data_IF_461118069881
#
_entry.id   IF_461118069881
#
_cell.length_a   1.000
_cell.length_b   1.000
_cell.length_c   1.000
_cell.angle_alpha   90.00
_cell.angle_beta   90.00
_cell.angle_gamma   90.00
#
_symmetry.space_group_name_H-M   'P 1'
#
loop_
_entity.id
_entity.type
_entity.pdbx_description
1 polymer ?
#
# COMPACT_ATOMS: atom_id res chain seq x y z
N UNK A 1 -15.95 -5.90 11.56
CA UNK A 1 -14.89 -6.93 12.49
C UNK A 1 -15.99 -8.32 12.29
N UNK A 2 -15.58 -9.15 11.79
CA UNK A 2 -16.20 -10.88 12.22
C UNK A 2 -16.38 -11.01 13.49
N UNK A 3 -17.80 -11.02 13.22
CA UNK A 3 -18.31 -12.03 14.56
C UNK A 3 -17.66 -13.03 14.91
N UNK A 4 -18.11 -14.60 15.26
CA UNK A 4 -17.96 -15.35 15.81
C UNK A 4 -18.20 -16.87 14.57
N UNK A 5 -18.06 -16.11 13.57
CA UNK A 5 -17.95 -16.70 12.55
C UNK A 5 -16.65 -18.21 12.61
N UNK A 6 -15.80 -17.91 12.99
CA UNK A 6 -14.92 -19.26 13.50
C UNK A 6 -15.18 -20.29 14.10
N UNK A 7 -16.14 -20.06 15.05
CA UNK A 7 -16.93 -21.21 15.98
C UNK A 7 -17.92 -21.60 15.51
N UNK A 8 -18.42 -21.19 14.10
CA UNK A 8 -19.43 -21.64 13.77
C UNK A 8 -19.26 -22.00 11.96
N UNK A 9 -18.54 -21.75 11.40
CA UNK A 9 -17.56 -22.28 10.55
C UNK A 9 -16.62 -23.84 10.74
N UNK A 10 -15.76 -23.56 11.55
CA UNK A 10 -15.02 -24.50 12.08
C UNK A 10 -14.09 -23.65 11.17
N UNK A 11 -13.93 -23.19 10.45
CA UNK A 11 -12.58 -22.46 9.84
C UNK A 11 -11.42 -22.15 10.75
N UNK A 12 -10.37 -22.51 10.16
CA UNK A 12 -9.05 -22.33 11.36
C UNK A 12 -9.01 -21.17 10.73
N UNK A 13 -8.96 -20.51 9.77
CA UNK A 13 -8.96 -18.96 9.59
C UNK A 13 -9.86 -18.10 8.65
N UNK A 14 -9.75 -17.13 9.42
CA UNK A 14 -11.11 -16.09 8.16
C UNK A 14 -10.04 -15.13 7.73
N UNK A 15 -10.54 -15.02 6.54
CA UNK A 15 -9.54 -13.82 6.18
C UNK A 15 -10.81 -12.66 5.21
N UNK A 16 -10.36 -11.59 5.25
CA UNK A 16 -11.22 -10.21 5.00
C UNK A 16 -10.84 -9.60 4.05
N UNK A 17 -10.15 -9.50 3.29
CA UNK A 17 -9.14 -8.35 2.37
C UNK A 17 -9.85 -7.11 2.16
N UNK A 18 -11.07 -6.62 1.94
CA UNK A 18 -11.48 -5.92 1.88
C UNK A 18 -11.11 -4.47 2.35
N UNK A 19 -10.88 -4.13 4.04
CA UNK A 19 -10.45 -3.16 4.38
C UNK A 19 -9.04 -3.45 4.34
N UNK A 20 -7.75 -3.88 3.52
CA UNK A 20 -6.73 -3.82 3.15
C UNK A 20 -6.49 -3.57 1.56
N UNK A 21 -8.04 -4.13 0.90
CA UNK A 21 -8.06 -3.51 -0.48
C UNK A 21 -8.28 -2.21 -0.26
N UNK A 22 -9.42 -1.31 0.76
CA UNK A 22 -9.69 0.09 0.90
C UNK A 22 -8.44 0.68 1.42
N UNK A 23 -7.49 0.40 2.35
CA UNK A 23 -6.31 0.91 2.81
C UNK A 23 -5.37 0.96 1.82
N UNK A 24 -5.01 0.07 0.85
CA UNK A 24 -4.22 0.11 -0.14
C UNK A 24 -4.45 1.28 -0.98
N UNK A 25 -5.69 1.11 -1.25
CA UNK A 25 -5.69 2.36 -2.64
C UNK A 25 -5.87 3.68 -1.83
N UNK A 26 -6.52 3.72 -0.71
CA UNK A 26 -6.53 5.25 -0.25
C UNK A 26 -5.14 5.36 -0.02
N UNK A 27 -4.09 4.88 0.62
CA UNK A 27 -3.20 5.15 0.78
C UNK A 27 -2.06 5.90 -0.73
N UNK A 28 -2.54 4.78 -1.85
CA UNK A 28 -1.84 5.14 -3.11
C UNK A 28 -2.28 6.40 -3.50
N UNK A 29 -3.73 6.65 -3.20
CA UNK A 29 -4.14 8.44 -3.81
C UNK A 29 -3.58 9.29 -2.83
N UNK A 30 -3.06 9.21 -1.76
CA UNK A 30 -1.93 10.19 -0.58
C UNK A 30 -0.79 10.29 -1.70
N UNK A 31 -0.35 9.65 -2.32
CA UNK A 31 0.97 9.85 -3.26
C UNK A 31 0.38 9.11 -4.89
N UNK A 32 -0.14 9.47 -5.51
CA UNK A 32 -0.43 9.08 -6.80
C UNK A 32 0.96 8.69 -7.64
N UNK A 33 1.84 9.73 -8.01
CA UNK A 33 2.89 9.36 -8.26
C UNK A 33 3.80 8.43 -7.87
N UNK A 34 3.74 7.57 -6.86
CA UNK A 34 4.22 6.34 -6.09
C UNK A 34 3.76 5.19 -6.85
N UNK A 35 4.69 4.48 -8.03
CA UNK A 35 4.45 3.49 -8.90
C UNK A 35 3.64 2.04 -8.03
N UNK A 36 4.17 1.65 -7.10
CA UNK A 36 3.25 0.95 -5.81
C UNK A 36 3.40 1.01 -4.17
N UNK A 37 2.56 0.44 -3.84
CA UNK A 37 2.45 0.77 -2.43
C UNK A 37 1.98 -0.59 -1.70
N UNK A 38 2.51 -0.92 -0.50
CA UNK A 38 1.98 -2.15 -0.35
C UNK A 38 2.56 -2.02 1.56
N UNK A 39 1.56 -2.86 1.63
CA UNK A 39 1.33 -2.92 3.55
C UNK A 39 2.58 -3.59 4.41
N UNK A 40 3.03 -3.16 5.16
CA UNK A 40 4.31 -3.45 6.36
C UNK A 40 4.03 -3.32 7.37
N UNK A 41 3.25 -4.67 8.23
CA UNK A 41 2.95 -4.41 9.57
C UNK A 41 1.70 -3.60 9.12
N UNK A 42 1.28 -3.31 10.64
CA UNK A 42 0.04 -2.01 10.48
C UNK A 42 0.60 -0.54 10.32
N UNK A 43 1.36 0.24 10.40
CA UNK A 43 1.47 1.39 9.94
C UNK A 43 2.17 1.56 8.83
N UNK A 44 3.20 0.74 8.51
CA UNK A 44 4.46 0.97 7.52
C UNK A 44 4.20 0.62 6.33
N UNK A 45 5.01 1.06 5.09
CA UNK A 45 4.91 0.98 4.06
C UNK A 45 6.28 0.56 3.11
N UNK A 46 5.78 -0.55 2.26
CA UNK A 46 6.58 -0.58 1.18
C UNK A 46 6.24 0.70 -0.03
N UNK A 47 6.80 1.58 -0.15
CA UNK A 47 6.79 2.04 -1.51
C UNK A 47 7.53 2.13 -2.58
N UNK A 48 7.36 2.03 -3.72
CA UNK A 48 7.91 1.77 -4.93
C UNK A 48 7.84 2.52 -6.17
N UNK A 49 9.29 2.93 -6.25
CA UNK A 49 8.99 4.48 -7.56
C UNK A 49 10.20 4.27 -8.38
N UNK A 50 9.62 4.90 -9.74
CA UNK A 50 11.16 5.25 -10.56
C UNK A 50 11.48 6.64 -10.62
N UNK A 51 13.06 6.26 -10.86
CA UNK A 51 13.82 7.63 -10.51
C UNK A 51 13.78 8.34 -12.18
N UNK A 52 13.03 9.59 -12.15
CA UNK A 52 12.91 10.14 -13.43
C UNK A 52 13.96 10.95 -13.59
N UNK A 53 14.32 11.63 -15.06
CA UNK A 53 15.52 12.48 -15.04
C UNK A 53 15.57 13.96 -14.50
N UNK A 54 14.96 14.27 -14.12
CA UNK A 54 15.35 15.70 -12.79
C UNK A 54 15.38 15.35 -11.17
N UNK A 55 15.47 13.80 -11.37
CA UNK A 55 15.61 13.03 -9.72
C UNK A 55 16.95 14.13 -9.01
N UNK A 56 16.23 14.68 -7.80
CA UNK A 56 17.74 14.87 -7.67
C UNK A 56 18.46 14.19 -6.27
N UNK A 57 17.54 12.86 -6.62
CA UNK A 57 18.87 11.82 -5.95
C UNK A 57 19.54 10.97 -6.99
N UNK A 58 20.04 11.32 -8.39
CA UNK A 58 20.83 10.77 -9.22
C UNK A 58 22.01 11.40 -8.94
N UNK A 59 22.94 10.57 -8.96
CA UNK A 59 24.31 10.41 -9.01
C UNK A 59 24.61 10.51 -7.32
N UNK A 60 23.53 10.44 -6.45
CA UNK A 60 23.50 9.95 -4.99
C UNK A 60 23.59 8.32 -4.64
N UNK A 61 24.51 8.24 -3.71
CA UNK A 61 24.53 6.68 -3.53
C UNK A 61 23.46 6.58 -2.50
N UNK A 62 22.66 5.16 -2.49
CA UNK A 62 21.63 4.75 -1.92
C UNK A 62 21.65 4.69 -0.48
N UNK A 63 22.81 4.47 0.19
CA UNK A 63 22.69 4.38 1.37
C UNK A 63 23.15 6.30 2.10
N UNK A 64 23.13 7.07 1.33
CA UNK A 64 23.28 8.29 1.80
C UNK A 64 22.11 9.50 1.36
N UNK A 65 21.43 8.96 1.19
CA UNK A 65 20.32 9.81 0.45
C UNK A 65 19.44 10.37 1.79
N UNK A 66 19.29 9.96 2.94
CA UNK A 66 19.09 10.25 4.40
C UNK A 66 20.01 11.59 4.90
N UNK A 67 20.88 12.23 4.40
CA UNK A 67 21.94 13.00 4.64
C UNK A 67 21.34 14.03 3.54
N UNK A 68 21.21 14.19 2.49
CA UNK A 68 20.59 14.43 1.65
C UNK A 68 19.37 15.38 1.53
N UNK A 69 18.25 14.45 1.83
CA UNK A 69 16.80 14.83 2.00
C UNK A 69 16.55 14.54 3.51
N UNK A 70 15.68 15.27 4.41
CA UNK A 70 15.59 15.62 5.83
C UNK A 70 14.16 14.22 5.68
N UNK A 71 13.90 13.78 6.23
CA UNK A 71 12.95 12.94 6.10
C UNK A 71 12.60 11.92 4.88
N UNK A 72 13.86 11.79 4.20
CA UNK A 72 13.18 10.63 3.25
C UNK A 72 13.47 9.13 3.80
N UNK A 73 12.59 8.14 3.50
CA UNK A 73 12.87 6.45 3.68
C UNK A 73 13.94 6.09 3.39
N UNK A 74 14.72 4.98 4.06
CA UNK A 74 15.64 4.45 3.35
C UNK A 74 14.85 3.23 2.52
N UNK A 75 16.13 3.56 1.26
CA UNK A 75 16.55 2.47 0.17
C UNK A 75 16.86 1.33 0.65
N UNK A 76 15.87 -0.03 0.34
CA UNK A 76 16.58 -1.60 0.68
C UNK A 76 16.61 -1.92 -0.26
N UNK A 77 15.88 -1.71 -1.43
CA UNK A 77 16.25 -2.99 -2.78
C UNK A 77 16.15 -1.67 -4.28
N UNK A 78 16.61 -2.27 -5.17
CA UNK A 78 17.03 -1.50 -6.49
C UNK A 78 17.02 -2.54 -7.46
N UNK A 79 15.85 -1.66 -9.12
CA UNK A 79 16.02 -2.82 -9.66
C UNK A 79 16.41 -1.74 -10.95
N UNK A 80 17.71 -2.07 -12.11
CA UNK A 80 17.92 -1.63 -13.40
C UNK A 80 17.11 -2.22 -14.36
N UNK A 81 16.64 -1.80 -15.20
CA UNK A 81 15.88 -2.27 -16.88
C UNK A 81 16.65 -3.23 -17.10
N UNK A 82 16.26 -4.44 -17.52
CA UNK A 82 16.78 -5.60 -17.67
C UNK A 82 17.25 -6.28 -17.13
N UNK A 83 17.23 -5.91 -15.56
CA UNK A 83 18.35 -6.59 -14.64
C UNK A 83 16.91 -7.40 -13.75
N UNK A 84 17.40 -8.12 -13.01
CA UNK A 84 16.39 -8.70 -11.81
C UNK A 84 16.38 -8.02 -10.70
N UNK A 85 16.14 -7.01 -10.27
CA UNK A 85 15.99 -6.57 -8.58
C UNK A 85 17.16 -7.22 -7.50
N UNK A 86 17.62 -6.31 -6.95
CA UNK A 86 18.56 -6.62 -5.68
C UNK A 86 18.19 -6.30 -4.26
N UNK A 87 18.69 -6.80 -3.08
CA UNK A 87 18.93 -5.64 -2.28
C UNK A 87 20.00 -4.65 -2.24
N UNK A 88 20.00 -3.43 -1.86
CA UNK A 88 21.16 -2.69 -1.78
C UNK A 88 21.78 -2.69 -0.86
N UNK A 89 22.90 -2.53 -0.86
CA UNK A 89 24.31 -2.52 0.36
C UNK A 89 24.71 -0.82 0.37
N UNK A 90 23.88 0.20 0.01
CA UNK A 90 24.17 1.82 0.33
C UNK A 90 24.81 1.69 -0.72
N UNK A 91 25.89 1.19 -1.58
CA UNK A 91 26.96 1.95 -2.08
C UNK A 91 26.31 2.63 -3.50
N UNK A 92 25.46 2.21 -3.98
CA UNK A 92 25.13 2.10 -5.46
C UNK A 92 24.82 3.33 -6.11
N UNK A 93 25.26 3.92 -6.97
CA UNK A 93 24.95 5.51 -7.60
C UNK A 93 23.79 5.41 -8.24
N UNK A 94 22.76 6.22 -7.66
CA UNK A 94 21.55 6.15 -8.26
C UNK A 94 21.83 6.41 -9.45
N UNK A 95 21.14 6.08 -10.85
CA UNK A 95 20.42 6.56 -12.05
C UNK A 95 19.08 6.92 -12.29
N UNK A 96 18.93 7.10 -13.27
CA UNK A 96 17.62 7.52 -14.12
C UNK A 96 17.06 6.16 -14.66
N UNK A 97 15.68 5.94 -14.27
CA UNK A 97 15.24 4.62 -14.88
C UNK A 97 15.46 3.46 -14.33
N UNK A 98 16.02 3.85 -12.84
CA UNK A 98 16.10 2.98 -11.77
C UNK A 98 14.46 3.06 -11.11
N UNK A 99 14.32 1.57 -10.84
CA UNK A 99 13.36 1.60 -9.23
C UNK A 99 13.48 1.10 -8.12
N UNK A 100 13.25 2.51 -7.24
CA UNK A 100 13.69 2.11 -5.89
C UNK A 100 12.53 1.41 -4.81
N UNK A 101 13.08 0.66 -3.71
CA UNK A 101 11.94 0.21 -3.19
C UNK A 101 12.71 0.89 -1.48
N UNK A 102 11.38 1.90 -1.25
CA UNK A 102 11.85 2.18 -0.06
C UNK A 102 10.63 1.71 1.40
N UNK A 103 11.06 1.82 2.32
CA UNK A 103 10.73 1.32 3.95
C UNK A 103 9.77 2.39 4.62
N UNK A 104 9.18 3.11 4.15
CA UNK A 104 7.98 3.98 4.88
C UNK A 104 7.73 3.87 6.12
N UNK A 105 7.78 4.43 7.72
CA UNK A 105 6.90 4.14 8.78
C UNK A 105 5.53 4.66 8.85
N UNK A 106 5.15 5.96 7.72
CA UNK A 106 4.03 6.45 7.78
C UNK A 106 3.53 7.29 6.60
N UNK A 107 2.28 7.31 5.99
CA UNK A 107 2.38 8.14 4.75
C UNK A 107 2.83 9.23 4.86
N UNK A 108 2.96 9.78 5.83
CA UNK A 108 3.78 11.16 5.25
C UNK A 108 4.87 11.55 5.34
N UNK A 109 5.32 10.06 5.23
CA UNK A 109 7.16 10.44 4.03
C UNK A 109 7.08 10.17 2.73
N UNK A 110 5.71 9.80 2.19
CA UNK A 110 5.35 9.84 0.67
C UNK A 110 5.63 10.84 -0.33
N UNK A 111 5.17 12.18 0.14
CA UNK A 111 5.37 13.34 -0.66
C UNK A 111 7.29 13.61 -0.22
N UNK A 112 7.52 13.01 0.37
CA UNK A 112 9.37 13.36 0.24
C UNK A 112 9.71 12.22 -0.71
N UNK A 113 9.22 11.22 -0.70
CA UNK A 113 9.80 10.11 -1.92
C UNK A 113 9.23 10.52 -3.46
N UNK A 114 8.26 10.78 -3.31
CA UNK A 114 7.57 11.62 -4.61
C UNK A 114 8.74 12.61 -5.04
N UNK A 115 9.00 13.51 -4.67
CA UNK A 115 9.75 14.52 -4.76
C UNK A 115 11.12 14.66 -5.36
N UNK A 116 11.55 13.27 -4.09
CA UNK A 116 13.13 12.90 -4.50
C UNK A 116 13.40 12.28 -5.87
N UNK A 117 12.21 11.28 -5.91
CA UNK A 117 12.11 10.63 -7.33
C UNK A 117 11.95 11.62 -8.79
N UNK A 118 12.16 12.94 -8.60
CA UNK A 118 11.52 13.98 -9.15
C UNK A 118 10.45 13.72 -10.06
N UNK A 119 9.40 13.29 -8.89
CA UNK A 119 8.10 13.61 -9.41
C UNK A 119 7.70 14.42 -8.37
N UNK A 120 6.29 15.00 -8.82
CA UNK A 120 5.38 16.10 -8.28
C UNK A 120 4.46 15.78 -8.41
N UNK A 121 3.19 15.81 -6.69
CA UNK A 121 2.30 15.49 -6.80
C UNK A 121 1.64 16.95 -6.21
N UNK A 122 0.52 17.10 -6.44
CA UNK A 122 -0.47 17.92 -5.78
C UNK A 122 -0.65 17.60 -4.54
N UNK A 123 -0.60 18.89 -3.18
CA UNK A 123 -0.59 18.54 -1.82
C UNK A 123 -2.20 18.21 -1.68
N UNK A 124 -2.21 17.35 -0.92
CA UNK A 124 -3.76 16.35 -0.32
C UNK A 124 -4.03 17.51 0.86
N UNK A 125 -5.62 17.70 -0.12
CA UNK A 125 -6.42 18.82 0.53
C UNK A 125 -6.76 18.43 1.74
N UNK A 126 -7.01 19.31 2.76
CA UNK A 126 -7.14 19.38 4.37
C UNK A 126 -8.63 18.83 4.51
N UNK A 127 -9.73 18.80 3.73
CA UNK A 127 -10.84 18.92 3.63
C UNK A 127 -11.37 18.48 2.20
N UNK A 128 -11.42 16.96 1.92
CA UNK A 128 -11.20 16.61 0.79
C UNK A 128 -12.89 16.99 0.17
N UNK A 129 -12.96 17.07 -1.14
CA UNK A 129 -14.66 16.46 -1.95
C UNK A 129 -14.11 15.36 -3.16
N UNK A 130 -14.69 13.71 -2.53
CA UNK A 130 -14.19 12.75 -2.61
C UNK A 130 -15.99 12.00 -3.56
N UNK A 131 -15.41 11.53 -4.43
CA UNK A 131 -16.75 11.08 -5.53
C UNK A 131 -16.37 9.58 -5.76
N UNK A 132 -17.30 8.70 -5.40
CA UNK A 132 -17.05 7.36 -5.14
C UNK A 132 -17.72 6.63 -6.39
N UNK A 133 -18.00 6.26 -7.60
CA UNK A 133 -18.80 5.25 -7.94
C UNK A 133 -18.63 3.76 -7.62
N UNK A 134 -19.85 3.46 -7.26
CA UNK A 134 -20.36 2.33 -6.79
C UNK A 134 -20.73 2.35 -5.39
N UNK A 135 -21.54 1.80 -4.89
CA UNK A 135 -22.50 1.66 -3.26
C UNK A 135 -21.85 0.28 -2.70
N UNK A 136 -20.82 -0.46 -3.95
CA UNK A 136 -20.75 -2.11 -3.72
C UNK A 136 -19.96 -1.93 -2.36
N UNK A 137 -19.54 -3.37 -1.63
CA UNK A 137 -18.92 -3.63 -0.47
C UNK A 137 -17.80 -2.10 -0.34
N UNK A 138 -17.04 -2.69 -1.36
CA UNK A 138 -15.82 -1.64 -1.11
C UNK A 138 -16.29 -0.05 -1.50
N UNK A 139 -17.17 0.45 -2.36
CA UNK A 139 -17.74 1.57 -2.34
C UNK A 139 -18.09 2.13 -0.52
N UNK A 140 -19.21 1.34 0.42
CA UNK A 140 -19.65 2.08 1.32
C UNK A 140 -18.12 2.04 2.51
N UNK A 141 -17.35 1.16 2.04
CA UNK A 141 -16.24 1.13 3.02
C UNK A 141 -15.01 2.31 2.56
N UNK A 142 -14.75 2.83 1.46
CA UNK A 142 -14.65 3.60 0.79
C UNK A 142 -14.70 4.84 1.12
N UNK A 143 -16.29 4.70 1.23
CA UNK A 143 -17.27 5.84 2.01
C UNK A 143 -16.48 6.68 3.58
N UNK A 144 -17.30 5.21 4.03
CA UNK A 144 -16.81 5.45 5.39
C UNK A 144 -14.70 5.74 5.96
N UNK A 145 -14.21 5.56 4.91
CA UNK A 145 -12.77 5.75 5.32
C UNK A 145 -12.84 7.45 5.28
N UNK A 146 -13.30 7.80 4.24
CA UNK A 146 -13.16 8.99 4.19
C UNK A 146 -14.41 10.16 5.00
N UNK A 147 -15.04 9.56 4.74
CA UNK A 147 -15.99 10.54 6.05
C UNK A 147 -15.51 10.67 7.41
N UNK A 148 -14.73 9.33 8.35
CA UNK A 148 -14.01 9.00 9.15
C UNK A 148 -12.66 10.26 9.39
N UNK A 149 -12.10 10.48 8.06
CA UNK A 149 -11.56 11.73 8.34
C UNK A 149 -11.83 12.93 7.79
N UNK A 150 -13.28 13.30 8.26
CA UNK A 150 -14.30 14.56 7.76
C UNK A 150 -14.15 15.14 6.25
N UNK A 151 -14.37 14.69 5.36
CA UNK A 151 -14.07 14.93 4.16
C UNK A 151 -15.84 14.67 3.38
N UNK A 152 -15.64 15.43 2.54
CA UNK A 152 -17.65 15.17 1.57
C UNK A 152 -17.29 13.87 1.01
N UNK A 153 -18.03 13.45 0.63
CA UNK A 153 -18.29 12.11 -0.34
C UNK A 153 -19.41 11.86 -0.85
N UNK A 154 -19.68 12.11 -1.64
CA UNK A 154 -20.63 11.44 -3.08
C UNK A 154 -20.71 10.48 -3.50
N UNK A 155 -21.72 9.00 -3.52
CA UNK A 155 -21.87 7.93 -3.68
C UNK A 155 -22.40 8.09 -4.86
N UNK A 156 -22.17 7.48 -6.05
CA UNK A 156 -22.93 7.03 -7.60
C UNK A 156 -23.25 6.04 -7.77
N UNK A 157 -24.44 5.58 -7.79
CA UNK A 157 -24.53 4.26 -7.92
C UNK A 157 -25.71 4.06 -8.62
N UNK A 158 -25.90 3.00 -9.93
CA UNK A 158 -26.92 3.32 -11.01
C UNK A 158 -27.99 1.87 -10.20
N UNK A 159 -27.59 1.09 -9.16
CA UNK A 159 -28.64 -0.02 -8.47
C UNK A 159 -28.88 0.62 -7.89
N UNK A 160 -30.31 1.19 -7.85
CA UNK A 160 -31.22 1.40 -6.50
C UNK A 160 -31.27 0.82 -5.21
N UNK A 161 -30.99 -0.46 -5.23
CA UNK A 161 -31.27 -1.13 -4.07
C UNK A 161 -30.41 -0.90 -3.27
N UNK A 162 -29.16 -1.38 -3.95
CA UNK A 162 -27.83 -0.90 -3.64
C UNK A 162 -27.19 0.76 -2.99
N UNK A 163 -27.91 1.26 -3.43
CA UNK A 163 -28.11 2.93 -3.45
C UNK A 163 -28.90 2.99 -2.10
N UNK A 164 -30.11 2.56 -1.78
CA UNK A 164 -30.42 2.12 -0.58
C UNK A 164 -30.10 1.53 0.87
N UNK A 165 -29.25 0.55 0.30
CA UNK A 165 -28.68 -0.08 1.45
C UNK A 165 -27.37 0.82 2.06
N UNK A 166 -27.11 1.49 1.09
CA UNK A 166 -26.20 2.18 1.77
C UNK A 166 -26.20 3.28 2.78
N UNK A 167 -27.39 4.51 2.06
CA UNK A 167 -27.77 5.23 3.02
C UNK A 167 -28.64 4.56 4.42
N UNK A 168 -29.19 3.45 4.37
CA UNK A 168 -29.34 2.53 5.64
C UNK A 168 -28.91 2.10 6.04
N UNK A 169 -27.40 2.08 6.09
CA UNK A 169 -26.28 1.48 6.85
C UNK A 169 -25.79 2.47 8.12
N UNK A 170 -24.79 2.30 8.44
CA UNK A 170 -24.37 3.36 9.65
C UNK A 170 -23.51 4.23 9.11
N UNK A 171 -22.92 4.27 7.61
CA UNK A 171 -21.67 5.57 6.94
C UNK A 171 -22.93 6.21 6.79
N UNK A 172 -24.32 6.04 7.06
CA UNK A 172 -25.71 6.81 5.26
C UNK A 172 -25.93 7.64 6.90
N UNK A 173 -25.57 7.61 8.00
CA UNK A 173 -26.26 8.94 9.25
C UNK A 173 -25.09 10.27 9.15
N UNK A 174 -24.03 9.96 7.99
CA UNK A 174 -23.05 11.17 8.14
C UNK A 174 -23.75 11.72 7.35
N UNK A 175 -23.71 13.05 7.86
CA UNK A 175 -24.30 14.44 7.15
C UNK A 175 -22.89 15.35 6.01
N UNK A 176 -22.25 14.36 5.82
CA UNK A 176 -20.58 14.54 4.73
C UNK A 176 -21.50 13.39 3.22
N UNK A 177 -22.57 12.91 3.30
CA UNK A 177 -23.23 11.49 3.32
C UNK A 177 -23.67 12.33 1.96
N UNK A 178 -23.52 12.87 0.17
CA UNK A 178 -24.88 12.50 -0.54
C UNK A 178 -25.03 11.01 -1.22
N UNK A 179 -25.74 10.70 -1.47
CA UNK A 179 -25.80 8.86 -2.17
C UNK A 179 -27.15 9.69 -3.14
N UNK A 180 -26.26 9.23 -4.73
CA UNK A 180 -27.45 9.55 -5.92
C UNK A 180 -27.45 8.54 -6.65
N UNK A 181 -28.65 8.29 -6.74
CA UNK A 181 -28.95 6.71 -7.52
C UNK A 181 -29.15 7.67 -9.25
N UNK A 182 -28.38 6.64 -9.90
CA UNK A 182 -27.90 7.57 -11.63
C UNK A 182 -27.01 6.84 -12.46
N UNK A 183 -27.06 7.04 -13.45
CA UNK A 183 -26.20 6.22 -14.20
C UNK A 183 -24.22 7.17 -14.14
N UNK A 184 -23.17 6.51 -13.51
CA UNK A 184 -21.94 7.38 -13.38
C UNK A 184 -22.04 7.69 -14.84
N UNK A 185 -22.09 7.09 -16.04
CA UNK A 185 -21.55 7.35 -17.26
C UNK A 185 -22.29 9.05 -17.69
N UNK A 186 -23.63 9.24 -16.96
CA UNK A 186 -24.84 10.80 -17.82
C UNK A 186 -23.71 11.97 -17.33
N UNK A 187 -23.18 12.43 -18.79
CA UNK A 187 -22.43 13.71 -18.53
C UNK A 187 -23.37 15.20 -17.68
N UNK A 188 -24.47 14.94 -18.07
CA UNK A 188 -25.13 15.82 -17.17
C UNK A 188 -25.72 15.73 -15.82
N UNK A 189 -25.60 14.32 -15.48
CA UNK A 189 -25.38 13.92 -13.89
C UNK A 189 -23.76 14.25 -13.43
N UNK A 190 -23.00 14.31 -13.85
CA UNK A 190 -21.63 14.33 -13.15
C UNK A 190 -21.01 15.91 -13.44
N UNK A 191 -21.92 16.58 -14.52
CA UNK A 191 -21.85 18.08 -14.75
C UNK A 191 -22.87 18.68 -13.32
N UNK A 192 -24.05 18.19 -13.13
CA UNK A 192 -24.87 18.75 -12.11
C UNK A 192 -24.10 18.33 -10.79
N UNK A 193 -23.30 17.25 -10.54
CA UNK A 193 -22.67 17.15 -9.17
C UNK A 193 -21.51 17.33 -9.22
N UNK A 194 -20.61 18.47 -10.65
CA UNK A 194 -19.58 19.32 -10.12
C UNK A 194 -18.57 18.39 -10.02
N UNK A 195 -18.81 17.44 -10.56
CA UNK A 195 -17.16 16.29 -10.82
C UNK A 195 -15.75 16.61 -11.07
N UNK A 196 -15.72 18.20 -12.00
CA UNK A 196 -14.47 18.79 -12.06
C UNK A 196 -14.07 19.15 -10.76
N UNK A 197 -14.45 19.63 -9.91
CA UNK A 197 -14.08 20.50 -8.74
C UNK A 197 -13.63 19.21 -7.81
N UNK A 198 -13.92 17.68 -7.77
CA UNK A 198 -13.47 16.99 -6.50
C UNK A 198 -11.98 16.46 -6.66
N UNK A 199 -11.57 16.30 -5.21
CA UNK A 199 -10.34 16.03 -5.29
C UNK A 199 -10.11 14.91 -5.39
N UNK A 200 -10.82 14.04 -5.16
CA UNK A 200 -10.65 12.93 -5.34
C UNK A 200 -11.62 12.00 -5.99
N UNK A 201 -11.60 10.84 -6.96
CA UNK A 201 -12.49 10.30 -8.03
C UNK A 201 -12.35 8.99 -7.82
N UNK A 202 -12.56 7.54 -7.18
CA UNK A 202 -12.89 6.35 -7.26
C UNK A 202 -13.85 5.40 -7.92
N UNK A 203 -13.27 4.75 -8.65
CA UNK A 203 -14.28 3.69 -9.05
C UNK A 203 -14.10 2.22 -8.21
N UNK A 204 -15.52 1.68 -8.21
CA UNK A 204 -15.52 1.12 -7.37
C UNK A 204 -16.69 -0.17 -7.62
N UNK A 205 -16.83 0.00 -8.75
CA UNK A 205 -18.21 -0.97 -8.88
C UNK A 205 -17.98 -2.08 -9.84
N UNK A 206 -18.55 -3.27 -9.59
CA UNK A 206 -18.33 -4.87 -10.04
C UNK A 206 -17.85 -4.96 -11.62
N UNK A 207 -17.92 -4.31 -12.49
CA UNK A 207 -17.31 -4.04 -13.48
C UNK A 207 -16.33 -3.50 -13.90
N UNK A 208 -15.47 -4.07 -14.52
CA UNK A 208 -13.92 -3.38 -14.01
C UNK A 208 -14.00 -2.59 -15.45
N UNK A 209 -14.73 -2.53 -16.92
CA UNK A 209 -14.54 -1.58 -17.94
C UNK A 209 -15.45 -0.44 -17.72
N UNK A 210 -16.17 -0.19 -16.70
CA UNK A 210 -16.94 0.94 -16.08
C UNK A 210 -16.28 1.59 -15.20
N UNK A 211 -15.52 0.65 -14.42
CA UNK A 211 -14.48 1.09 -13.25
C UNK A 211 -13.37 2.13 -14.55
N UNK A 212 -12.68 1.63 -15.32
CA UNK A 212 -11.81 2.20 -15.98
C UNK A 212 -12.11 3.37 -16.95
N UNK A 213 -13.58 3.29 -17.80
CA UNK A 213 -13.94 3.89 -18.34
C UNK A 213 -14.24 5.51 -17.46
N UNK A 214 -14.83 5.33 -16.38
CA UNK A 214 -15.62 6.31 -15.37
C UNK A 214 -14.34 6.93 -14.75
N UNK A 215 -12.79 6.22 -14.72
CA UNK A 215 -11.64 6.90 -13.96
C UNK A 215 -10.92 8.04 -15.16
N UNK A 216 -11.10 7.40 -16.40
CA UNK A 216 -10.31 7.73 -17.56
C UNK A 216 -11.26 9.71 -17.28
N UNK A 217 -12.35 9.41 -17.52
CA UNK A 217 -13.36 10.96 -17.96
C UNK A 217 -13.09 11.99 -16.29
N UNK A 218 -13.00 11.04 -15.25
CA UNK A 218 -12.50 12.17 -13.99
C UNK A 218 -11.33 12.75 -14.13
N UNK A 219 -10.49 11.56 -14.83
CA UNK A 219 -9.07 12.11 -14.95
C UNK A 219 -9.31 13.12 -16.02
N UNK A 220 -9.67 13.07 -17.09
CA UNK A 220 -10.07 14.21 -18.50
C UNK A 220 -10.00 15.36 -17.74
N UNK A 221 -11.89 15.20 -16.71
CA UNK A 221 -12.08 16.32 -15.92
C UNK A 221 -10.89 17.21 -15.40
N UNK A 222 -9.86 16.63 -15.15
CA UNK A 222 -8.86 17.31 -14.47
C UNK A 222 -8.90 16.86 -12.42
N UNK A 223 -9.65 15.78 -12.27
CA UNK A 223 -9.58 15.29 -10.99
C UNK A 223 -8.47 15.15 -10.83
N UNK A 224 -7.81 15.81 -9.57
CA UNK A 224 -5.92 15.23 -9.47
C UNK A 224 -6.14 13.92 -9.33
N UNK A 225 -7.16 13.07 -8.73
CA UNK A 225 -6.39 11.84 -7.93
C UNK A 225 -7.68 11.03 -8.61
N UNK A 226 -6.89 10.19 -9.06
CA UNK A 226 -8.23 8.91 -9.92
C UNK A 226 -7.60 8.16 -9.27
N UNK A 227 -8.42 6.92 -8.84
CA UNK A 227 -8.35 5.68 -8.11
C UNK A 227 -9.14 4.72 -9.07
N UNK A 228 -9.23 3.32 -8.81
CA UNK A 228 -10.25 2.47 -9.64
C UNK A 228 -9.80 0.90 -8.83
N UNK A 229 -10.65 0.34 -8.65
CA UNK A 229 -10.85 -1.25 -8.24
C UNK A 229 -11.08 -2.15 -9.65
N UNK A 230 -9.84 -2.76 -9.71
CA UNK A 230 -9.90 -3.91 -10.56
C UNK A 230 -10.22 -6.00 -10.39
N UNK A 231 -10.58 -6.49 -11.52
CA UNK A 231 -10.42 -7.84 -10.73
C UNK A 231 -9.11 -8.79 -10.91
N UNK A 232 -8.30 -8.27 -11.61
CA UNK A 232 -6.65 -9.31 -11.96
C UNK A 232 -5.89 -7.98 -12.50
N UNK A 233 -4.94 -8.32 -11.94
CA UNK A 233 -3.15 -7.82 -11.57
C UNK A 233 -3.16 -7.14 -13.49
N UNK A 234 -3.36 -7.96 -14.50
CA UNK A 234 -3.01 -7.78 -16.19
C UNK A 234 -3.45 -6.70 -16.44
N UNK A 235 -5.26 -6.25 -16.19
CA UNK A 235 -5.56 -5.13 -16.15
C UNK A 235 -5.00 -3.86 -15.73
N UNK A 236 -4.57 -3.97 -14.33
CA UNK A 236 -3.93 -3.04 -13.72
C UNK A 236 -2.81 -2.59 -14.12
N UNK A 237 -2.15 -3.75 -14.89
CA UNK A 237 -0.87 -3.12 -15.72
C UNK A 237 -0.83 -2.49 -16.99
N UNK A 238 -2.16 -2.81 -17.60
CA UNK A 238 -2.47 -2.27 -18.88
C UNK A 238 -3.47 -0.98 -18.83
N UNK A 239 -3.66 -0.99 -17.51
CA UNK A 239 -4.29 0.90 -17.30
C UNK A 239 -3.31 1.90 -17.04
N UNK A 240 -2.68 1.58 -16.05
CA UNK A 240 -1.45 2.20 -15.77
C UNK A 240 -0.33 2.70 -17.21
N UNK A 241 -0.31 2.31 -18.10
CA UNK A 241 0.12 2.56 -19.33
C UNK A 241 -0.84 3.15 -19.96
N UNK A 242 -1.53 3.30 -19.94
CA UNK A 242 -2.75 4.63 -20.90
C UNK A 242 -2.66 5.47 -19.54
N UNK A 243 -2.17 5.46 -18.53
CA UNK A 243 -1.86 7.06 -17.81
C UNK A 243 -3.32 7.08 -16.50
N UNK A 244 -4.38 6.05 -16.49
CA UNK A 244 -5.02 6.35 -14.96
C UNK A 244 -4.02 6.19 -14.02
N UNK A 245 -4.47 6.81 -12.69
CA UNK A 245 -3.58 6.50 -11.38
C UNK A 245 -4.42 5.72 -11.05
N UNK A 246 -3.36 5.16 -10.11
CA UNK A 246 -3.62 4.43 -8.83
C UNK A 246 -5.22 2.67 -9.38
N UNK A 247 -4.89 2.12 -10.35
CA UNK A 247 -5.56 0.85 -10.09
C UNK A 247 -5.27 0.15 -8.82
N UNK A 248 -6.22 -0.43 -8.20
CA UNK A 248 -5.65 -1.61 -7.46
C UNK A 248 -6.55 -3.18 -8.21
N UNK A 249 -5.46 -4.22 -7.56
CA UNK A 249 -6.51 -5.24 -8.00
C UNK A 249 -6.80 -6.07 -6.87
N UNK A 250 -7.92 -6.52 -7.13
CA UNK A 250 -8.80 -7.00 -5.87
C UNK A 250 -8.49 -8.55 -5.29
N UNK A 251 -8.27 -9.33 -6.04
CA UNK A 251 -7.50 -10.07 -6.65
C UNK A 251 -5.87 -9.95 -5.65
N UNK A 252 -5.27 -9.49 -6.40
CA UNK A 252 -4.20 -9.69 -5.70
C UNK A 252 -3.85 -9.68 -4.02
N UNK A 253 -4.83 -7.69 -3.99
CA UNK A 253 -4.47 -8.06 -2.48
C UNK A 253 -5.37 -9.42 -1.16
N UNK A 254 -6.44 -9.83 -2.13
CA UNK A 254 -6.69 -11.02 -1.55
C UNK A 254 -5.93 -12.26 -1.65
N UNK A 255 -5.27 -12.66 -2.54
CA UNK A 255 -4.28 -13.55 -2.63
C UNK A 255 -3.24 -13.11 -0.97
N UNK A 256 -2.28 -11.96 -1.14
CA UNK A 256 -1.44 -11.30 -0.31
C UNK A 256 -2.24 -11.76 1.75
N UNK A 257 -3.40 -11.51 1.56
CA UNK A 257 -4.32 -11.25 2.71
C UNK A 257 -4.37 -12.68 3.20
N UNK A 258 -4.61 -14.01 2.37
CA UNK A 258 -4.85 -15.11 2.67
C UNK A 258 -3.13 -15.68 2.64
N UNK A 259 -2.17 -15.58 1.81
CA UNK A 259 -0.85 -15.68 2.33
C UNK A 259 -0.09 -14.93 3.75
N UNK A 260 -0.49 -14.07 4.08
CA UNK A 260 -0.57 -13.73 5.94
C UNK A 260 -0.95 -14.58 6.49
N UNK A 261 -2.08 -14.84 6.23
CA UNK A 261 -2.96 -16.07 7.34
C UNK A 261 -2.65 -17.23 7.31
N UNK A 262 -2.36 -18.13 6.17
CA UNK A 262 -1.47 -19.43 5.92
C UNK A 262 -0.46 -19.70 5.83
N UNK A 263 0.73 -18.66 6.01
CA UNK A 263 2.19 -18.64 5.95
C UNK A 263 2.17 -19.94 7.58
N UNK A 264 2.58 -20.73 7.08
CA UNK A 264 2.63 -22.11 8.78
C UNK A 264 3.72 -21.88 9.02
N UNK A 265 4.66 -21.75 8.55
CA UNK A 265 6.23 -22.26 8.80
C UNK A 265 6.39 -21.02 9.38
N UNK A 266 6.52 -19.90 9.54
CA UNK A 266 7.03 -18.63 10.50
C UNK A 266 5.47 -17.84 10.55
N UNK A 267 4.98 -17.68 11.85
CA UNK A 267 3.80 -16.55 11.63
C UNK A 267 4.45 -15.18 11.14
N UNK A 268 3.67 -15.13 10.11
CA UNK A 268 4.20 -13.32 9.30
C UNK A 268 3.49 -13.56 8.39
N UNK A 269 3.96 -11.87 7.65
CA UNK A 269 4.00 -11.48 6.35
C UNK A 269 4.50 -12.43 5.21
N UNK A 270 3.82 -12.45 4.22
CA UNK A 270 4.51 -12.64 2.83
C UNK A 270 4.07 -11.64 1.94
N UNK A 271 4.99 -11.30 1.32
CA UNK A 271 4.83 -10.22 0.04
C UNK A 271 5.38 -10.25 -0.70
N UNK A 272 5.30 -10.11 -2.28
CA UNK A 272 6.04 -9.98 -3.24
C UNK A 272 5.87 -8.80 -3.86
N UNK A 273 6.70 -8.05 -3.48
CA UNK A 273 6.97 -6.45 -4.46
C UNK A 273 6.94 -6.31 -6.15
N UNK A 274 5.59 -6.37 -6.71
CA UNK A 274 5.32 -5.95 -8.34
C UNK A 274 6.33 -5.89 -9.04
N UNK A 275 6.92 -4.38 -8.88
CA UNK A 275 7.95 -4.21 -10.07
C UNK A 275 9.23 -5.00 -9.63
N UNK A 276 9.50 -5.44 -8.31
CA UNK A 276 10.57 -5.92 -8.13
C UNK A 276 10.35 -7.83 -7.66
N UNK A 277 9.68 -8.60 -8.37
CA UNK A 277 9.38 -10.05 -8.37
C UNK A 277 10.58 -11.00 -7.72
N UNK A 278 12.14 -10.21 -8.02
CA UNK A 278 12.87 -11.26 -7.11
C UNK A 278 13.39 -11.13 -6.03
N UNK A 279 12.10 -10.03 -5.22
CA UNK A 279 12.57 -9.71 -3.74
C UNK A 279 11.20 -9.67 -3.45
N UNK A 280 11.33 -10.39 -2.29
CA UNK A 280 10.02 -10.68 -1.51
C UNK A 280 10.35 -10.07 0.22
N UNK A 281 8.98 -9.65 0.85
CA UNK A 281 9.04 -9.23 2.54
C UNK A 281 8.59 -10.57 2.85
N UNK A 282 9.00 -10.50 4.42
CA UNK A 282 8.87 -11.30 5.29
C UNK A 282 9.14 -10.77 6.33
N UNK A 283 7.79 -11.39 7.34
CA UNK A 283 8.18 -11.15 9.02
C UNK A 283 8.05 -12.35 9.80
N UNK A 284 8.73 -12.03 11.24
CA UNK A 284 9.05 -12.88 11.73
C UNK A 284 8.96 -12.57 13.15
N UNK A 285 8.33 -13.17 14.42
CA UNK A 285 9.09 -12.94 16.13
C UNK A 285 10.39 -13.58 16.19
N UNK A 286 10.97 -12.58 16.82
CA UNK A 286 12.33 -13.24 17.37
C UNK A 286 12.31 -14.31 18.87
N UNK A 287 12.46 -15.19 18.77
CA UNK A 287 12.34 -16.17 19.96
C UNK A 287 13.92 -16.33 20.89
N UNK A 288 13.90 -16.58 21.89
CA UNK A 288 15.09 -17.12 22.86
C UNK A 288 16.10 -18.31 21.77
N UNK A 289 16.17 -18.96 20.79
CA UNK A 289 16.17 -20.42 20.47
C UNK A 289 16.90 -19.81 19.48
N UNK A 290 16.47 -18.49 18.70
CA UNK A 290 17.12 -18.02 17.38
C UNK A 290 18.91 -17.83 17.61
N UNK A 291 19.48 -18.19 17.16
CA UNK A 291 21.48 -18.04 17.14
C UNK A 291 21.71 -16.37 16.47
N UNK A 292 20.32 -15.76 16.57
CA UNK A 292 20.74 -14.23 16.28
C UNK A 292 20.19 -13.19 16.97
N UNK A 293 19.06 -13.88 18.32
CA UNK A 293 18.58 -13.78 19.51
C UNK A 293 19.85 -12.37 20.20
N UNK A 294 19.88 -11.21 20.23
CA UNK A 294 20.37 -10.77 21.03
C UNK A 294 21.89 -9.95 20.43
N UNK A 295 22.18 -9.75 18.87
CA UNK A 295 23.04 -9.59 17.71
C UNK A 295 22.37 -8.46 17.57
N UNK A 296 23.57 -7.65 16.88
CA UNK A 296 24.00 -6.55 16.28
C UNK A 296 22.55 -6.72 14.87
N UNK A 297 22.33 -5.98 14.37
CA UNK A 297 21.22 -5.87 13.29
C UNK A 297 22.12 -6.69 11.89
N UNK A 298 23.71 -5.87 11.80
CA UNK A 298 24.24 -6.74 10.83
C UNK A 298 24.93 -7.96 10.72
N UNK A 299 24.74 -8.35 12.30
CA UNK A 299 25.26 -9.62 12.66
C UNK A 299 23.82 -10.98 11.96
N UNK A 300 22.57 -10.23 12.48
CA UNK A 300 21.32 -10.99 12.27
C UNK A 300 21.50 -10.94 10.34
N UNK A 301 21.76 -9.88 9.92
CA UNK A 301 21.55 -10.19 8.45
C UNK A 301 22.20 -10.80 7.65
N UNK A 302 23.73 -10.89 8.26
CA UNK A 302 24.78 -11.29 7.55
C UNK A 302 24.03 -12.98 8.17
N UNK A 303 23.65 -13.32 9.02
CA UNK A 303 23.07 -15.19 9.61
C UNK A 303 22.47 -15.62 8.74
N UNK A 304 20.84 -14.67 8.59
CA UNK A 304 19.58 -14.72 7.67
C UNK A 304 19.88 -14.96 6.24
N UNK A 305 21.12 -14.31 5.34
CA UNK A 305 21.20 -13.80 4.48
C UNK A 305 19.90 -13.10 3.45
N UNK A 306 19.60 -11.88 4.49
CA UNK A 306 18.27 -10.88 4.32
C UNK A 306 18.64 -9.60 5.08
N UNK A 307 17.98 -8.51 4.62
CA UNK A 307 18.17 -7.26 4.98
C UNK A 307 16.81 -7.22 6.21
N UNK A 308 17.39 -6.74 7.29
CA UNK A 308 16.00 -6.30 8.54
C UNK A 308 15.95 -4.85 7.55
N UNK A 309 14.47 -4.41 7.21
CA UNK A 309 14.02 -3.19 7.03
C UNK A 309 13.27 -2.68 8.42
N UNK A 310 12.80 -3.48 9.08
CA UNK A 310 12.03 -2.70 10.03
C UNK A 310 11.75 -3.94 11.01
N UNK A 311 11.72 -3.26 12.61
CA UNK A 311 11.83 -3.97 14.06
C UNK A 311 10.28 -2.72 14.35
N UNK A 312 9.27 -4.32 15.19
CA UNK A 312 8.69 -3.92 15.65
C UNK A 312 8.70 -4.36 16.78
N UNK A 313 8.77 -2.93 18.03
CA UNK A 313 8.85 -3.84 19.72
C UNK A 313 8.15 -3.58 20.76
N UNK A 314 7.38 -4.44 21.22
CA UNK A 314 6.74 -3.84 22.17
C UNK A 314 7.38 -3.19 23.41
N UNK A 315 7.04 -1.93 23.92
CA UNK A 315 7.44 -1.35 25.25
C UNK A 315 6.86 -1.82 26.18
N UNK A 316 7.49 -1.13 27.88
CA UNK A 316 7.13 -1.72 28.86
C UNK A 316 5.30 -1.03 29.00
N UNK A 317 4.91 -0.60 28.06
CA UNK A 317 3.32 0.07 27.82
C UNK A 317 2.69 -1.18 27.70
N UNK A 318 3.46 -2.12 27.00
CA UNK A 318 2.10 -2.63 25.56
C UNK A 318 2.02 -2.39 24.69
N UNK A 319 2.42 -1.29 24.09
CA UNK A 319 2.28 -0.10 23.11
C UNK A 319 3.49 -0.95 21.57
N UNK A 320 3.43 -0.75 20.71
CA UNK A 320 4.16 -1.37 19.35
C UNK A 320 4.73 -0.12 19.09
N UNK A 321 5.88 -0.25 19.38
CA UNK A 321 6.93 1.09 18.68
C UNK A 321 7.93 0.83 17.43
N UNK A 322 7.34 1.04 16.23
CA UNK A 322 7.91 1.03 14.96
C UNK A 322 9.54 1.55 15.04
N UNK A 323 10.52 0.79 15.06
CA UNK A 323 11.73 1.47 14.86
C UNK A 323 12.82 1.24 13.59
N UNK A 324 13.74 1.80 13.25
CA UNK A 324 14.67 1.94 12.15
C UNK A 324 15.90 1.25 12.30
N UNK A 325 16.46 -0.36 11.82
CA UNK A 325 16.75 -1.09 11.85
C UNK A 325 18.50 -0.61 11.66
N UNK A 326 18.84 0.81 11.60
CA UNK A 326 19.89 1.57 11.58
C UNK A 326 19.75 2.53 12.57
N UNK A 327 19.12 2.51 13.79
CA UNK A 327 18.77 3.27 15.16
C UNK A 327 18.77 2.44 16.36
N UNK A 328 18.59 0.86 15.94
CA UNK A 328 19.11 -0.13 16.95
C UNK A 328 20.15 -0.65 17.06
N UNK A 329 21.06 -1.31 18.71
CA UNK A 329 21.80 -1.70 18.87
C UNK A 329 21.70 -3.20 18.90
N UNK A 330 20.86 -3.62 18.71
CA UNK A 330 20.13 -4.84 18.71
C UNK A 330 19.31 -5.40 18.72
N UNK A 331 19.17 -6.76 17.64
CA UNK A 331 17.56 -7.72 17.72
C UNK A 331 17.15 -8.11 19.10
N UNK A 332 16.18 -7.97 19.57
CA UNK A 332 15.86 -8.57 20.93
C UNK A 332 14.94 -9.85 20.93
N UNK A 333 14.68 -10.44 22.04
CA UNK A 333 13.88 -11.49 21.78
C UNK A 333 12.42 -10.79 22.25
N UNK A 334 11.16 -11.29 21.71
CA UNK A 334 10.01 -10.79 21.11
C UNK A 334 9.84 -9.52 20.30
N UNK A 335 10.77 -9.24 19.50
CA UNK A 335 11.00 -8.53 18.25
C UNK A 335 10.02 -9.09 17.53
N UNK A 336 9.55 -8.63 16.31
CA UNK A 336 8.63 -8.48 15.41
C UNK A 336 9.41 -8.04 14.36
N UNK A 337 10.56 -8.91 12.91
CA UNK A 337 11.55 -8.45 12.51
C UNK A 337 11.02 -8.63 11.17
N UNK A 338 10.89 -7.63 10.86
CA UNK A 338 11.04 -7.29 8.91
C UNK A 338 11.96 -7.74 7.79
N UNK A 339 11.89 -8.88 6.93
CA UNK A 339 13.02 -9.09 6.27
C UNK A 339 12.76 -8.96 4.60
N UNK A 340 13.50 -8.38 4.17
CA UNK A 340 13.66 -8.04 2.58
C UNK A 340 15.09 -9.13 1.91
N UNK A 341 14.50 -10.03 1.38
CA UNK A 341 15.24 -11.07 0.60
C UNK A 341 15.31 -11.35 -0.75
N UNK A 342 15.63 -12.21 -1.18
CA UNK A 342 15.84 -12.75 -2.64
C UNK A 342 14.88 -13.89 -2.33
N UNK A 343 14.22 -13.98 -3.45
CA UNK A 343 12.84 -14.64 -3.88
C UNK A 343 14.07 -16.26 -3.54
N UNK A 344 15.02 -16.37 -3.86
CA UNK A 344 16.02 -18.09 -4.08
C UNK A 344 16.11 -18.04 -2.52
N UNK A 345 16.18 -17.35 -1.84
CA UNK A 345 16.85 -17.37 -0.08
C UNK A 345 15.86 -17.81 0.61
N UNK A 346 14.47 -17.71 0.29
CA UNK A 346 13.40 -17.93 1.32
C UNK A 346 13.68 -19.03 1.85
N UNK A 347 13.68 -20.42 1.58
CA UNK A 347 13.84 -21.58 2.14
C UNK A 347 14.58 -21.49 3.03
N UNK A 348 15.72 -20.56 2.85
CA UNK A 348 17.17 -20.58 3.89
C UNK A 348 16.82 -19.80 5.55
N UNK A 349 16.18 -18.75 4.84
CA UNK A 349 15.54 -17.77 5.77
C UNK A 349 14.71 -18.21 6.30
N UNK A 350 13.44 -19.05 6.09
CA UNK A 350 12.63 -20.23 6.78
C UNK A 350 13.15 -20.74 7.98
N UNK A 351 14.26 -21.16 7.02
CA UNK A 351 14.85 -22.60 8.45
C UNK A 351 15.67 -21.82 9.81
N UNK A 352 15.83 -20.61 9.37
CA UNK A 352 16.72 -19.93 10.10
C UNK A 352 15.70 -19.22 11.34
N UNK A 353 14.58 -18.75 10.56
CA UNK A 353 13.43 -18.37 11.87
C UNK A 353 12.69 -19.44 12.43
N UNK A 354 12.50 -20.63 11.95
CA UNK A 354 11.89 -21.91 12.26
C UNK A 354 12.85 -22.73 13.58
N UNK A 355 14.29 -22.10 13.84
CA UNK A 355 15.03 -23.04 14.65
C UNK A 355 16.04 -21.78 15.14
#
# INVERSE_FOLDING_TARGET
GAGPLESWSRADHIVCASDEIVQQLAAGLLAPSIDEILPLGDTSWIAVAEVMPESPLIGSKTGYVGEIFVGIPSIYALRVEGEKGRLTTGSEIIQEGQILVFVSRSTDQFPQITRAVGRKDEEFPSNAQVAIFGASQFGSKLADHYLSRGFNVVVIEPDLDAANELVGSPVGNSKRLDVIHGDPQDEELLRELGIDHHDIAVAALDDDNMNIAISMRAKDKGVPRTGLLLKDRALVEAVQRIGLTRPVSRRLVTVTSILKSIHMNVPGTYQVIPPIPAIISISGEVHSEHSFAGKSVKDTEKRLGARVVMVERLDETGSTTVLNPHTIDSIEVGDRIYLFLARDDLKKVEKALEN
#
